data_IF_224486169362
#
_entry.id   IF_224486169362
#
_cell.length_a   1.000
_cell.length_b   1.000
_cell.length_c   1.000
_cell.angle_alpha   90.00
_cell.angle_beta   90.00
_cell.angle_gamma   90.00
#
_symmetry.space_group_name_H-M   'P 1'
#
loop_
_entity.id
_entity.type
_entity.pdbx_description
1 polymer ?
#
# COMPACT_ATOMS: atom_id res chain seq x y z
N UNK A 1 -2.98 4.20 15.79
CA UNK A 1 -1.91 3.69 15.04
C UNK A 1 -1.30 2.55 15.51
N UNK A 2 -1.45 2.15 16.49
CA UNK A 2 -1.09 0.43 17.13
C UNK A 2 -1.69 -0.53 16.21
N UNK A 3 -3.05 -0.53 15.78
CA UNK A 3 -3.32 -1.32 14.44
C UNK A 3 -2.96 -1.18 13.00
N UNK A 4 -2.56 -0.55 12.90
CA UNK A 4 -1.52 -0.36 11.79
C UNK A 4 0.02 -1.01 11.77
N UNK A 5 0.58 -0.74 13.13
CA UNK A 5 1.94 -1.38 13.29
C UNK A 5 1.92 -2.65 13.39
N UNK A 6 0.57 -3.25 13.92
CA UNK A 6 0.55 -4.48 14.17
C UNK A 6 0.49 -5.18 13.09
N UNK A 7 -0.78 -4.93 12.10
CA UNK A 7 -1.13 -5.83 10.57
C UNK A 7 0.41 -5.48 10.22
N UNK A 8 0.94 -4.30 9.99
CA UNK A 8 2.06 -4.49 9.32
C UNK A 8 3.26 -5.29 9.61
N UNK A 9 3.49 -5.01 11.05
CA UNK A 9 4.85 -6.50 11.70
C UNK A 9 3.96 -7.67 10.86
N UNK A 10 2.99 -8.30 11.09
CA UNK A 10 2.28 -9.35 11.38
C UNK A 10 2.74 -9.95 9.73
N UNK A 11 2.37 -8.89 8.69
CA UNK A 11 2.49 -8.82 7.01
C UNK A 11 3.91 -9.39 6.57
N UNK A 12 4.65 -8.52 7.56
CA UNK A 12 6.58 -8.81 7.36
C UNK A 12 6.91 -10.16 7.70
N UNK A 13 6.34 -10.91 8.95
CA UNK A 13 6.30 -11.84 9.39
C UNK A 13 5.78 -12.53 8.76
N UNK A 14 4.97 -12.49 7.70
CA UNK A 14 4.34 -13.61 6.57
C UNK A 14 5.30 -13.57 5.44
N UNK A 15 5.73 -12.64 5.19
CA UNK A 15 6.51 -12.46 3.76
C UNK A 15 7.94 -12.83 4.40
N UNK A 16 8.54 -12.59 5.49
CA UNK A 16 9.86 -13.03 6.10
C UNK A 16 9.84 -14.91 6.15
N UNK A 17 8.92 -15.23 6.59
CA UNK A 17 8.67 -16.59 6.78
C UNK A 17 8.84 -17.40 5.66
N UNK A 18 8.23 -16.69 4.30
CA UNK A 18 7.91 -17.44 3.59
C UNK A 18 9.50 -16.87 2.43
N UNK A 19 10.00 -15.98 2.57
CA UNK A 19 11.22 -15.69 1.56
C UNK A 19 11.96 -16.63 2.44
N UNK A 20 12.08 -17.28 3.98
CA UNK A 20 13.53 -17.99 4.37
C UNK A 20 12.90 -19.61 3.61
N UNK A 21 11.40 -20.08 3.98
CA UNK A 21 11.23 -21.25 2.48
C UNK A 21 12.17 -20.95 1.03
N UNK A 22 11.73 -20.27 0.54
CA UNK A 22 12.07 -19.76 -0.51
C UNK A 22 13.79 -19.76 -0.61
N UNK A 23 14.43 -19.21 -0.10
CA UNK A 23 15.61 -18.90 -0.32
C UNK A 23 16.38 -20.19 0.34
N UNK A 24 16.22 -21.33 1.64
CA UNK A 24 16.48 -22.35 1.73
C UNK A 24 16.21 -23.40 0.65
N UNK A 25 15.24 -23.39 -0.06
CA UNK A 25 14.82 -24.09 -1.88
C UNK A 25 16.00 -23.75 -2.66
N UNK A 26 16.48 -22.72 -3.03
CA UNK A 26 17.28 -21.48 -3.87
C UNK A 26 18.50 -22.40 -3.59
N UNK A 27 19.00 -22.35 -2.14
CA UNK A 27 20.81 -22.56 -1.78
C UNK A 27 20.78 -24.37 -1.82
N UNK A 28 19.38 -25.64 -1.65
CA UNK A 28 19.51 -26.72 -1.24
C UNK A 28 19.54 -26.78 -3.22
N UNK A 29 18.84 -26.47 -4.10
CA UNK A 29 18.84 -26.50 -5.78
C UNK A 29 20.81 -26.36 -6.05
N UNK A 30 21.25 -25.41 -5.48
CA UNK A 30 22.62 -24.95 -5.68
C UNK A 30 23.53 -25.91 -5.67
N UNK A 31 23.09 -27.03 -3.99
CA UNK A 31 24.38 -27.92 -3.69
C UNK A 31 24.52 -29.21 -4.00
N UNK A 32 23.30 -29.43 -5.44
CA UNK A 32 22.67 -30.76 -5.81
C UNK A 32 21.29 -31.11 -6.04
N UNK A 33 20.68 -30.30 -5.85
CA UNK A 33 18.90 -30.84 -5.47
C UNK A 33 18.36 -30.36 -4.26
N UNK A 34 16.88 -29.54 -4.65
CA UNK A 34 16.36 -29.10 -3.12
C UNK A 34 15.04 -30.88 -3.47
N UNK A 35 15.51 -32.34 -2.89
CA UNK A 35 15.27 -32.80 -2.07
C UNK A 35 14.39 -33.03 -1.01
N UNK A 36 13.23 -33.41 -1.11
CA UNK A 36 11.96 -33.86 -0.03
C UNK A 36 11.92 -34.96 0.63
N UNK A 37 12.36 -35.53 0.92
CA UNK A 37 12.17 -36.99 1.74
C UNK A 37 11.16 -36.72 2.15
N UNK A 38 10.14 -38.18 1.80
CA UNK A 38 8.88 -38.97 2.56
C UNK A 38 8.84 -40.25 2.68
N UNK A 39 7.71 -40.97 3.63
CA UNK A 39 8.48 -42.25 4.34
C UNK A 39 8.94 -42.89 2.94
N UNK A 40 8.36 -43.36 2.15
CA UNK A 40 8.44 -44.02 1.09
C UNK A 40 9.20 -43.58 -0.35
N UNK A 41 9.28 -42.53 -0.07
CA UNK A 41 9.21 -41.67 -1.94
C UNK A 41 10.03 -40.18 -1.41
N UNK A 42 10.39 -40.02 -2.41
CA UNK A 42 11.09 -38.56 -2.66
C UNK A 42 10.80 -37.96 -3.70
N UNK A 43 10.77 -36.30 -3.16
CA UNK A 43 9.97 -35.51 -4.41
C UNK A 43 11.54 -34.68 -4.45
N UNK A 44 12.05 -34.40 -6.14
CA UNK A 44 12.46 -33.00 -5.93
C UNK A 44 12.16 -32.13 -6.86
N UNK A 45 12.43 -31.17 -5.98
CA UNK A 45 11.43 -29.53 -5.97
C UNK A 45 12.41 -29.32 -7.72
N UNK A 46 11.24 -28.79 -8.79
CA UNK A 46 11.47 -28.18 -9.62
C UNK A 46 12.17 -27.07 -10.12
N UNK A 47 12.77 -26.50 -11.10
CA UNK A 47 12.69 -25.21 -10.97
C UNK A 47 11.83 -24.38 -11.62
N UNK A 48 10.85 -24.79 -12.50
CA UNK A 48 9.28 -24.37 -11.96
C UNK A 48 8.70 -23.81 -11.26
N UNK A 49 8.70 -24.71 -9.96
CA UNK A 49 7.78 -24.49 -8.55
C UNK A 49 9.05 -23.92 -7.85
N UNK A 50 10.31 -23.61 -8.05
CA UNK A 50 11.15 -22.54 -7.34
C UNK A 50 10.68 -21.39 -8.25
N UNK A 51 10.68 -20.90 -9.43
CA UNK A 51 9.89 -19.79 -10.23
C UNK A 51 8.57 -19.06 -9.65
N UNK A 52 7.54 -20.38 -9.16
CA UNK A 52 6.53 -20.02 -9.06
C UNK A 52 6.53 -19.70 -7.86
N UNK A 53 7.11 -20.15 -6.67
CA UNK A 53 7.38 -19.46 -5.60
C UNK A 53 8.27 -17.99 -5.21
N UNK A 54 8.86 -17.68 -6.51
CA UNK A 54 9.71 -16.32 -6.15
C UNK A 54 8.00 -15.42 -6.68
N UNK A 55 7.29 -15.56 -7.72
CA UNK A 55 6.53 -15.11 -8.25
C UNK A 55 6.07 -14.49 -6.81
N UNK A 56 4.91 -15.48 -6.03
CA UNK A 56 4.59 -15.32 -4.88
C UNK A 56 4.46 -14.35 -3.98
N UNK A 57 6.11 -14.16 -4.23
CA UNK A 57 7.13 -12.61 -3.20
C UNK A 57 6.35 -11.60 -3.79
N UNK A 58 6.25 -11.22 -4.80
CA UNK A 58 5.71 -10.36 -5.62
C UNK A 58 4.21 -9.90 -5.62
N UNK A 59 3.32 -10.43 -5.04
CA UNK A 59 2.01 -10.83 -4.04
C UNK A 59 2.73 -10.29 -3.31
N UNK A 60 2.66 -10.77 -2.21
CA UNK A 60 2.99 -10.53 -1.12
C UNK A 60 3.29 -9.23 -0.76
N UNK A 61 4.38 -8.73 -1.44
CA UNK A 61 4.85 -7.39 -1.24
C UNK A 61 3.85 -6.12 -1.70
N UNK A 62 2.87 -6.59 -2.92
CA UNK A 62 2.09 -5.77 -3.20
C UNK A 62 0.81 -5.13 -2.16
N UNK A 63 0.41 -6.34 -1.63
CA UNK A 63 -0.60 -6.72 -0.92
C UNK A 63 0.28 -5.99 0.59
N UNK A 64 1.00 -5.83 0.89
CA UNK A 64 1.48 -5.37 2.08
C UNK A 64 1.40 -3.64 1.74
N UNK A 65 1.95 -3.17 0.17
CA UNK A 65 1.94 -2.03 0.23
C UNK A 65 0.70 -1.08 0.32
N UNK A 66 -0.45 -2.34 -0.59
CA UNK A 66 -1.58 -1.44 -0.23
C UNK A 66 -2.88 -2.18 0.84
N UNK A 67 -2.25 -2.89 1.57
CA UNK A 67 -2.98 -3.01 2.80
C UNK A 67 -2.11 -2.06 4.06
N UNK A 68 -1.04 -1.48 4.06
CA UNK A 68 -0.46 -0.55 4.53
C UNK A 68 -1.02 0.95 4.53
N UNK A 69 -1.12 1.10 2.57
CA UNK A 69 -1.93 2.32 2.69
C UNK A 69 -3.29 2.31 3.22
N UNK A 70 -4.32 1.88 2.48
CA UNK A 70 -5.59 1.37 2.74
C UNK A 70 -5.77 1.73 4.42
N UNK A 71 -4.79 0.85 5.37
CA UNK A 71 -5.09 1.18 6.85
C UNK A 71 -4.77 2.65 7.21
N UNK A 72 -3.70 2.88 6.64
CA UNK A 72 -3.42 4.50 7.07
C UNK A 72 -4.77 5.62 6.42
N UNK A 73 -5.28 5.22 5.43
CA UNK A 73 -6.16 6.17 4.87
C UNK A 73 -7.25 5.99 6.18
N UNK A 74 -7.68 4.68 6.01
CA UNK A 74 -8.91 4.54 7.21
C UNK A 74 -8.56 5.19 9.05
N UNK A 75 -7.10 5.27 9.35
CA UNK A 75 -6.51 6.18 10.35
C UNK A 75 -6.92 7.07 10.04
N UNK A 76 -6.34 8.08 9.51
CA UNK A 76 -6.88 9.42 8.94
C UNK A 76 -8.10 9.65 8.99
N UNK A 77 -9.05 8.77 8.60
CA UNK A 77 -10.83 8.92 8.23
C UNK A 77 -11.05 9.05 9.76
N UNK A 78 -10.98 7.85 10.45
CA UNK A 78 -11.53 7.78 12.04
C UNK A 78 -10.84 9.02 12.72
N UNK A 79 -9.78 9.60 12.93
CA UNK A 79 -9.04 10.56 14.02
C UNK A 79 -9.74 11.83 13.84
N UNK A 80 -9.54 12.27 12.11
CA UNK A 80 -10.10 13.28 11.75
C UNK A 80 -11.54 13.41 11.97
N UNK A 81 -12.20 12.51 11.72
CA UNK A 81 -14.04 12.55 11.95
C UNK A 81 -14.18 12.71 13.78
N UNK A 82 -13.45 12.02 14.42
CA UNK A 82 -13.91 11.87 15.85
C UNK A 82 -13.31 13.00 16.63
N UNK A 83 -12.15 13.89 16.02
CA UNK A 83 -10.98 15.03 16.37
C UNK A 83 -12.02 16.31 16.01
N UNK A 84 -12.88 16.40 14.88
CA UNK A 84 -13.62 17.42 14.70
C UNK A 84 -14.66 17.49 15.67
N UNK A 85 -15.27 16.40 16.28
CA UNK A 85 -16.54 16.24 16.56
C UNK A 85 -17.67 17.26 15.95
N UNK A 86 -18.02 16.87 14.39
CA UNK A 86 -18.86 17.78 13.90
C UNK A 86 -18.41 18.69 13.25
N UNK A 87 -17.68 19.48 13.87
CA UNK A 87 -17.05 20.76 13.58
C UNK A 87 -16.03 20.89 12.24
N UNK A 88 -17.03 20.52 11.00
CA UNK A 88 -16.32 21.11 10.03
C UNK A 88 -15.30 22.02 9.47
N UNK A 89 -15.71 23.13 10.21
CA UNK A 89 -14.64 24.31 10.41
C UNK A 89 -13.20 24.03 10.60
N UNK A 90 -12.96 23.33 11.40
CA UNK A 90 -11.80 22.72 12.41
C UNK A 90 -11.01 22.06 11.44
N UNK A 91 -11.38 21.67 10.36
CA UNK A 91 -10.56 20.92 9.00
C UNK A 91 -9.30 21.80 8.34
N UNK A 92 -8.32 21.40 8.22
CA UNK A 92 -7.69 22.57 7.28
C UNK A 92 -8.04 22.60 6.13
N UNK A 93 -8.13 23.34 5.02
CA UNK A 93 -8.51 23.03 3.93
C UNK A 93 -8.58 22.18 2.85
N UNK A 94 -6.98 21.70 2.74
CA UNK A 94 -6.62 20.07 2.66
C UNK A 94 -7.94 18.95 2.48
N UNK A 95 -8.06 18.98 4.21
CA UNK A 95 -9.14 18.21 4.24
C UNK A 95 -10.13 18.01 4.13
N UNK A 96 -10.74 19.87 4.39
CA UNK A 96 -12.17 20.15 3.94
C UNK A 96 -12.48 19.65 2.21
N UNK A 97 -11.52 20.08 1.46
CA UNK A 97 -11.54 19.56 -0.11
C UNK A 97 -11.76 18.27 -0.09
N UNK A 98 -11.04 17.31 0.34
CA UNK A 98 -11.54 15.87 0.80
C UNK A 98 -12.37 15.47 0.72
N UNK A 99 -13.14 15.98 2.00
CA UNK A 99 -14.69 16.00 2.23
C UNK A 99 -15.68 16.18 1.19
N UNK A 100 -15.30 17.73 0.97
CA UNK A 100 -15.94 17.98 -0.13
C UNK A 100 -16.50 16.96 -1.22
N UNK A 101 -15.31 17.01 -1.38
CA UNK A 101 -14.88 15.84 -3.01
C UNK A 101 -15.45 14.48 -3.02
N UNK A 102 -15.87 14.03 -1.38
CA UNK A 102 -16.07 12.49 -1.41
C UNK A 102 -17.89 12.85 -1.10
N UNK A 103 -18.15 14.31 -0.31
CA UNK A 103 -19.84 13.71 -0.50
C UNK A 103 -20.29 14.42 -1.94
N UNK A 104 -19.70 15.71 -2.49
CA UNK A 104 -20.19 16.50 -3.91
C UNK A 104 -19.55 15.16 -5.27
N UNK A 105 -19.08 14.56 -5.06
CA UNK A 105 -18.52 13.46 -6.19
C UNK A 105 -18.43 13.81 -7.45
N UNK A 106 -17.37 15.20 -7.22
CA UNK A 106 -17.55 15.74 -8.47
C UNK A 106 -17.30 15.37 -9.59
N UNK A 107 -16.34 14.34 -9.68
CA UNK A 107 -16.41 13.69 -11.24
C UNK A 107 -17.31 12.16 -11.42
N UNK A 108 -18.26 12.29 -10.92
CA UNK A 108 -19.03 11.05 -10.83
C UNK A 108 -20.30 11.81 -12.12
N UNK A 109 -20.74 10.57 -13.45
CA UNK A 109 -21.78 11.19 -14.20
C UNK A 109 -22.81 11.22 -13.24
N UNK A 110 -23.39 12.36 -12.59
CA UNK A 110 -24.44 11.97 -11.64
C UNK A 110 -25.52 13.28 -12.93
N UNK A 111 -26.80 12.57 -12.61
CA UNK A 111 -28.36 13.83 -12.97
C UNK A 111 -28.13 15.18 -11.83
N UNK A 112 -29.08 15.76 -12.72
CA UNK A 112 -28.81 16.93 -11.96
C UNK A 112 -29.87 16.90 -10.64
N UNK A 113 -30.57 16.04 -10.38
CA UNK A 113 -31.40 15.21 -9.14
C UNK A 113 -30.57 15.41 -7.91
N UNK A 114 -29.84 14.40 -8.59
CA UNK A 114 -28.83 13.41 -7.57
C UNK A 114 -27.39 14.50 -7.15
N UNK A 115 -27.35 15.50 -8.14
CA UNK A 115 -26.43 16.58 -7.74
C UNK A 115 -26.83 17.67 -6.65
N UNK A 116 -28.03 17.85 -6.68
CA UNK A 116 -28.97 18.38 -5.35
C UNK A 116 -29.11 17.87 -4.37
N UNK A 117 -29.42 16.22 -4.51
CA UNK A 117 -29.32 15.52 -3.25
C UNK A 117 -28.49 15.83 -2.51
N UNK A 118 -26.76 15.65 -3.26
CA UNK A 118 -25.39 15.57 -2.62
C UNK A 118 -25.53 16.69 -2.08
N UNK A 119 -26.10 17.70 -2.25
CA UNK A 119 -25.71 19.38 -2.15
C UNK A 119 -26.48 19.53 -0.74
N UNK A 120 -27.67 18.74 -0.97
CA UNK A 120 -28.42 19.16 0.19
C UNK A 120 -28.19 18.37 1.48
N UNK A 121 -27.24 16.87 1.61
CA UNK A 121 -26.45 16.35 2.42
C UNK A 121 -25.50 16.94 3.06
N UNK A 122 -24.40 17.46 2.33
CA UNK A 122 -23.56 18.36 2.76
C UNK A 122 -24.01 19.56 3.59
N UNK A 123 -25.55 20.02 2.89
CA UNK A 123 -25.88 21.19 3.99
C UNK A 123 -26.29 21.13 5.54
N UNK A 124 -27.06 19.75 5.41
CA UNK A 124 -27.32 19.27 6.53
C UNK A 124 -26.35 18.62 7.41
N UNK A 125 -25.05 18.10 7.14
CA UNK A 125 -24.14 17.94 7.59
C UNK A 125 -23.33 19.14 8.27
N UNK A 126 -23.28 20.21 7.59
CA UNK A 126 -22.37 21.69 7.78
C UNK A 126 -23.46 21.85 9.07
N UNK A 127 -24.96 22.00 8.68
CA UNK A 127 -25.70 22.82 10.37
C UNK A 127 -26.14 21.16 11.24
N UNK A 128 -24.59 20.00 11.08
CA UNK A 128 -24.59 19.12 12.92
C UNK A 128 -26.33 18.19 12.67
N UNK A 129 -26.96 18.30 11.26
CA UNK A 129 -28.43 17.50 11.44
C UNK A 129 -27.93 16.15 11.07
N UNK A 130 -26.85 16.12 10.65
CA UNK A 130 -26.35 14.34 10.54
C UNK A 130 -25.08 14.52 10.92
N UNK A 131 -24.64 12.74 10.85
CA UNK A 131 -23.22 12.25 11.63
C UNK A 131 -22.01 12.93 10.40
N UNK A 132 -21.32 13.16 10.27
CA UNK A 132 -19.98 13.34 9.33
C UNK A 132 -18.86 12.51 9.38
N UNK A 133 -19.21 11.91 8.12
CA UNK A 133 -18.14 10.39 8.11
C UNK A 133 -17.08 11.18 7.11
N UNK A 134 -15.71 11.79 7.37
CA UNK A 134 -15.09 11.77 6.35
C UNK A 134 -14.44 10.66 5.64
N UNK A 135 -14.48 10.07 4.50
CA UNK A 135 -13.56 9.39 3.94
C UNK A 135 -13.28 10.46 2.38
N UNK A 136 -11.79 9.53 2.57
CA UNK A 136 -10.80 9.85 1.81
C UNK A 136 -10.63 8.84 0.11
N UNK A 137 -11.38 9.58 -0.63
CA UNK A 137 -10.94 8.62 -1.80
C UNK A 137 -9.69 7.69 -2.31
N UNK A 138 -9.80 6.77 -2.42
CA UNK A 138 -8.44 5.59 -2.58
C UNK A 138 -7.63 6.60 -3.74
N UNK A 139 -6.62 7.02 -3.64
CA UNK A 139 -5.74 7.63 -5.33
C UNK A 139 -5.52 6.37 -5.77
N UNK A 140 -5.76 6.58 -6.96
CA UNK A 140 -4.71 5.37 -7.76
C UNK A 140 -5.48 4.20 -8.04
N UNK A 141 -6.67 4.11 -7.64
CA UNK A 141 -8.04 2.65 -7.73
C UNK A 141 -7.20 1.94 -7.50
N UNK A 142 -6.72 1.77 -6.25
CA UNK A 142 -6.09 0.83 -5.95
C UNK A 142 -4.73 0.25 -6.46
N UNK A 143 -3.84 0.86 -6.93
CA UNK A 143 -2.84 0.75 -7.76
C UNK A 143 -1.59 1.81 -7.40
N UNK A 144 -1.04 1.20 -6.29
CA UNK A 144 -0.29 1.99 -5.49
C UNK A 144 0.86 1.79 -6.13
N UNK A 145 1.75 2.92 -6.31
CA UNK A 145 3.31 3.23 -6.17
C UNK A 145 3.74 4.38 -5.67
N UNK A 146 5.23 4.69 -5.08
CA UNK A 146 5.52 5.82 -4.50
C UNK A 146 4.87 7.20 -5.23
N UNK A 147 4.66 7.41 -6.53
CA UNK A 147 3.80 8.60 -7.18
C UNK A 147 2.72 8.71 -6.66
N UNK A 148 1.99 7.56 -6.95
CA UNK A 148 0.55 7.77 -6.37
C UNK A 148 0.69 8.04 -4.75
N UNK A 149 1.42 7.64 -3.96
CA UNK A 149 1.30 7.10 -2.80
C UNK A 149 1.72 8.54 -2.33
N UNK A 150 2.73 9.31 -2.79
CA UNK A 150 3.42 10.87 -2.29
C UNK A 150 1.97 12.22 -2.75
N UNK A 151 1.38 11.84 -4.19
CA UNK A 151 0.26 12.88 -4.27
C UNK A 151 -0.82 12.30 -3.10
N UNK A 152 -1.40 10.95 -3.28
CA UNK A 152 -2.14 11.19 -1.71
C UNK A 152 -1.79 11.92 -0.33
N UNK A 153 -0.58 11.14 -0.29
CA UNK A 153 -0.67 12.05 1.16
C UNK A 153 -0.73 13.50 1.17
N UNK A 154 -0.03 14.26 0.38
CA UNK A 154 -0.13 15.79 -0.18
C UNK A 154 -1.28 16.49 -0.31
N UNK A 155 -2.37 15.50 -0.83
CA UNK A 155 -3.79 15.77 -0.91
C UNK A 155 -4.29 16.08 0.69
N UNK A 156 -3.85 14.81 1.58
CA UNK A 156 -4.12 14.81 2.70
C UNK A 156 -3.62 16.01 3.54
N UNK A 157 -2.24 16.20 3.38
CA UNK A 157 -1.29 17.37 4.24
C UNK A 157 -0.32 16.61 4.65
N UNK A 158 -0.31 15.25 4.14
CA UNK A 158 1.33 14.71 4.88
C UNK A 158 2.12 14.69 4.15
N UNK A 159 3.44 15.26 4.72
CA UNK A 159 4.67 15.62 3.61
C UNK A 159 5.25 14.15 3.77
N UNK A 160 5.89 13.07 2.72
CA UNK A 160 6.72 12.44 2.57
C UNK A 160 7.87 12.72 2.27
N UNK A 161 9.07 13.46 3.44
CA UNK A 161 9.78 13.94 2.83
C UNK A 161 10.99 12.16 3.24
N UNK A 162 11.42 11.75 2.21
CA UNK A 162 12.37 10.68 2.21
C UNK A 162 13.76 11.21 2.11
N UNK A 163 14.70 10.57 2.90
CA UNK A 163 15.81 10.81 3.12
C UNK A 163 16.84 10.67 2.07
N UNK A 164 17.99 11.41 1.63
CA UNK A 164 18.66 10.96 0.58
C UNK A 164 19.09 9.49 0.23
N UNK A 165 19.19 8.44 1.24
CA UNK A 165 19.80 7.48 1.08
C UNK A 165 18.20 6.20 0.64
N UNK A 166 17.26 6.63 1.01
CA UNK A 166 15.97 6.01 0.85
C UNK A 166 15.46 6.16 -0.17
N UNK A 167 15.33 7.75 -0.40
CA UNK A 167 14.77 8.09 -1.73
C UNK A 167 15.86 7.15 -3.23
N UNK A 168 17.05 7.58 -3.03
CA UNK A 168 17.74 6.36 -3.65
C UNK A 168 17.53 5.20 -4.18
N UNK A 169 17.39 4.29 -2.82
CA UNK A 169 16.84 3.11 -2.93
C UNK A 169 15.31 2.61 -3.85
N UNK A 170 14.51 3.70 -3.40
CA UNK A 170 13.06 3.59 -3.88
C UNK A 170 12.81 3.87 -5.28
N UNK A 171 13.64 5.01 -5.64
CA UNK A 171 13.96 5.78 -6.80
C UNK A 171 14.61 5.30 -8.12
N UNK A 172 15.93 5.02 -8.07
CA UNK A 172 16.43 4.18 -8.77
C UNK A 172 15.99 2.85 -9.52
N UNK A 173 15.95 3.10 -10.94
CA UNK A 173 15.55 1.24 -11.98
C UNK A 173 16.22 0.28 -11.41
N UNK A 174 15.52 -0.56 -10.26
CA UNK A 174 15.56 -2.06 -10.30
C UNK A 174 16.00 -3.19 -11.35
N UNK A 175 14.87 -3.38 -12.24
CA UNK A 175 14.77 -3.66 -13.41
C UNK A 175 13.78 -3.71 -14.54
N UNK A 176 14.01 -3.80 -15.84
CA UNK A 176 13.50 -3.09 -16.75
C UNK A 176 13.05 -1.66 -17.03
N UNK A 177 13.96 -0.91 -16.79
CA UNK A 177 14.16 0.83 -16.11
C UNK A 177 12.71 0.85 -15.01
N UNK A 178 12.44 0.33 -14.42
CA UNK A 178 11.45 0.20 -13.32
C UNK A 178 11.98 0.78 -11.66
N UNK A 179 11.37 1.63 -11.32
CA UNK A 179 12.10 1.76 -9.71
C UNK A 179 11.36 0.38 -8.42
N UNK A 180 11.56 0.10 -7.92
CA UNK A 180 11.55 -1.22 -7.01
C UNK A 180 9.35 -1.23 -7.12
N UNK A 181 9.34 -0.35 -6.39
CA UNK A 181 7.95 -0.36 -6.24
C UNK A 181 6.65 -0.46 -7.39
N UNK A 182 7.55 0.62 -8.47
CA UNK A 182 6.68 0.18 -9.63
C UNK A 182 6.96 -1.26 -10.48
N UNK A 183 8.20 -1.88 -10.22
CA UNK A 183 8.33 -3.00 -10.64
C UNK A 183 7.36 -3.87 -9.99
N UNK A 184 7.01 -4.06 -8.56
CA UNK A 184 6.37 -4.63 -7.66
C UNK A 184 4.67 -5.01 -8.54
N UNK A 185 4.66 -3.45 -8.46
CA UNK A 185 3.17 -2.80 -9.34
C UNK A 185 2.64 -3.91 -10.46
N UNK A 186 3.75 -3.17 -11.24
CA UNK A 186 3.60 -4.06 -12.69
C UNK A 186 3.63 -5.64 -12.76
N UNK A 187 4.51 -5.93 -12.27
CA UNK A 187 4.26 -7.52 -12.45
C UNK A 187 2.63 -7.63 -11.41
N UNK A 188 2.38 -7.17 -10.08
CA UNK A 188 1.00 -7.79 -9.57
C UNK A 188 -0.05 -8.03 -10.72
N UNK A 189 -0.07 -6.22 -11.49
CA UNK A 189 -1.07 -5.98 -12.64
C UNK A 189 -1.05 -7.06 -13.90
N UNK A 190 0.22 -7.24 -14.62
CA UNK A 190 0.34 -8.68 -15.24
C UNK A 190 0.13 -10.13 -14.49
N UNK A 191 -0.01 -10.51 -13.58
CA UNK A 191 -0.37 -11.63 -13.07
C UNK A 191 -1.86 -11.37 -12.77
N UNK A 192 -2.53 -10.80 -11.93
CA UNK A 192 -3.77 -10.33 -12.29
C UNK A 192 -4.59 -10.56 -13.51
N UNK A 193 -3.94 -9.67 -14.37
CA UNK A 193 -4.63 -9.83 -15.91
C UNK A 193 -4.57 -11.25 -16.76
N UNK A 194 -3.61 -12.31 -15.98
CA UNK A 194 -3.45 -13.22 -16.92
C UNK A 194 -2.29 -12.75 -18.11
N UNK A 195 -1.77 -11.90 -18.04
CA UNK A 195 -0.90 -11.20 -19.18
C UNK A 195 0.83 -12.32 -19.38
N UNK A 196 0.78 -12.68 -18.32
CA UNK A 196 1.74 -13.37 -17.50
C UNK A 196 1.69 -14.50 -16.83
N UNK A 197 2.35 -15.64 -16.36
CA UNK A 197 2.14 -17.08 -15.99
C UNK A 197 3.10 -16.48 -14.69
N UNK A 198 3.02 -17.45 -13.49
CA UNK A 198 3.90 -16.98 -12.59
C UNK A 198 5.34 -17.90 -12.89
N UNK A 199 5.23 -18.89 -13.55
CA UNK A 199 6.54 -19.27 -13.68
C UNK A 199 7.45 -18.14 -14.78
N UNK A 200 6.92 -17.56 -15.68
CA UNK A 200 7.17 -16.47 -16.52
C UNK A 200 7.84 -15.25 -15.69
N UNK A 201 7.04 -15.22 -14.54
CA UNK A 201 7.27 -14.18 -13.70
C UNK A 201 9.04 -14.19 -12.77
N UNK A 202 9.13 -15.43 -12.54
CA UNK A 202 10.07 -15.86 -12.06
C UNK A 202 11.52 -16.30 -12.74
N UNK A 203 10.93 -15.36 -14.13
CA UNK A 203 12.81 -15.88 -14.90
C UNK A 203 13.29 -14.65 -14.77
N UNK A 204 14.85 -14.89 -14.18
CA UNK A 204 15.83 -14.17 -14.14
C UNK A 204 15.70 -13.92 -13.10
N UNK A 205 14.94 -14.15 -11.79
CA UNK A 205 15.29 -13.67 -10.48
C UNK A 205 16.22 -14.02 -9.72
N UNK A 206 17.08 -14.40 -8.61
CA UNK A 206 17.64 -14.74 -7.81
C UNK A 206 16.88 -14.69 -6.22
N UNK A 207 17.25 -14.87 -5.52
CA UNK A 207 16.62 -14.56 -3.90
C UNK A 207 17.19 -13.44 -3.92
N UNK A 208 18.34 -13.25 -3.48
CA UNK A 208 19.49 -11.94 -3.69
C UNK A 208 18.22 -10.53 -3.97
N UNK A 209 17.73 -11.01 -5.17
CA UNK A 209 16.96 -9.65 -5.22
C UNK A 209 15.76 -9.66 -4.73
N UNK A 210 14.68 -10.40 -4.32
CA UNK A 210 13.52 -10.31 -3.31
C UNK A 210 14.04 -10.04 -1.96
N UNK A 211 15.54 -9.73 -1.67
CA UNK A 211 15.77 -10.16 -0.04
C UNK A 211 15.97 -8.16 -0.11
N UNK A 212 16.58 -7.48 -1.31
CA UNK A 212 16.42 -6.49 -1.32
C UNK A 212 15.15 -5.66 -1.73
N UNK A 213 13.81 -6.27 -2.45
CA UNK A 213 13.02 -5.82 -2.29
C UNK A 213 12.27 -5.69 -1.47
N UNK A 214 12.27 -6.91 -0.65
CA UNK A 214 11.28 -6.75 0.73
C UNK A 214 12.08 -5.72 1.96
N UNK A 215 13.62 -5.51 1.63
CA UNK A 215 14.19 -4.18 2.62
C UNK A 215 13.56 -2.91 2.42
N UNK A 216 13.59 -2.81 0.78
CA UNK A 216 12.91 -1.44 0.06
C UNK A 216 12.06 -0.90 0.81
N UNK A 217 11.01 -1.75 0.17
CA UNK A 217 9.46 -2.05 0.40
C UNK A 217 9.28 -1.78 2.43
N UNK A 218 10.08 -2.46 3.31
CA UNK A 218 9.69 -2.86 4.76
C UNK A 218 10.29 -0.96 4.92
N UNK A 219 11.00 -0.77 4.31
CA UNK A 219 11.96 1.01 4.60
C UNK A 219 11.03 1.58 4.43
N UNK A 220 10.66 1.43 3.39
CA UNK A 220 9.69 3.16 2.42
C UNK A 220 8.29 2.90 3.57
N UNK A 221 8.23 1.48 3.83
CA UNK A 221 6.50 1.80 4.36
C UNK A 221 6.04 2.35 5.69
N UNK A 222 7.57 1.39 6.48
CA UNK A 222 8.11 2.11 7.90
C UNK A 222 8.04 3.54 7.90
N UNK A 223 8.57 4.43 7.16
CA UNK A 223 8.56 5.58 7.00
C UNK A 223 7.50 6.57 6.45
N UNK A 224 6.70 5.90 5.69
CA UNK A 224 5.19 6.32 5.44
C UNK A 224 4.50 6.57 6.39
N UNK A 225 4.85 4.79 7.20
CA UNK A 225 3.89 4.80 9.12
C UNK A 225 3.69 6.00 9.61
N UNK A 226 5.53 6.44 9.79
CA UNK A 226 5.81 7.02 10.37
C UNK A 226 5.61 8.42 10.48
N UNK A 227 5.75 9.18 9.16
CA UNK A 227 4.91 10.40 8.64
C UNK A 227 2.98 10.67 9.11
N UNK A 228 2.60 9.28 8.88
CA UNK A 228 1.04 9.65 9.07
C UNK A 228 0.69 9.15 10.37
N UNK A 229 1.55 9.08 11.37
CA UNK A 229 1.21 8.65 13.27
C UNK A 229 1.94 10.30 13.33
N UNK A 230 3.02 10.74 13.05
CA UNK A 230 3.31 11.96 13.21
C UNK A 230 1.82 12.97 12.65
N UNK A 231 1.66 13.00 11.56
CA UNK A 231 0.06 14.11 11.35
C UNK A 231 -0.96 13.86 12.02
N UNK A 232 -1.28 12.25 12.19
CA UNK A 232 -2.77 11.87 13.45
C UNK A 232 -2.29 12.56 14.97
N UNK A 233 -0.60 12.11 15.30
CA UNK A 233 -0.90 12.79 16.80
C UNK A 233 -0.47 14.21 16.76
N UNK A 234 -0.22 14.85 16.10
CA UNK A 234 -0.32 16.55 15.60
C UNK A 234 -1.54 16.95 15.27
N UNK A 235 -2.44 16.12 15.36
CA UNK A 235 -4.29 16.68 14.93
C UNK A 235 -3.63 17.44 13.46
N UNK A 236 -2.56 17.06 12.49
CA UNK A 236 -2.59 17.43 11.43
C UNK A 236 -3.64 17.71 10.20
N UNK A 237 -4.82 17.14 11.03
CA UNK A 237 -5.85 17.18 10.19
C UNK A 237 -6.77 18.59 11.09
N UNK A 238 -6.47 19.26 11.73
CA UNK A 238 -6.83 20.58 12.23
C UNK A 238 -6.26 21.75 11.75
N UNK A 239 -7.19 22.66 11.25
CA UNK A 239 -6.19 24.28 11.73
C UNK A 239 -6.01 24.36 13.11
N UNK A 240 -4.96 24.85 13.68
CA UNK A 240 -4.47 25.31 14.89
C UNK A 240 -5.18 26.65 15.47
N UNK A 241 -6.07 26.91 15.74
CA UNK A 241 -7.11 28.39 16.38
C UNK A 241 -5.59 29.21 16.41
#
# INVERSE_FOLDING_TARGET
MELVRSVFNERIYDIESYFELVNNIELAISFGGAILHFNTTSYVVKPEQQKIMYSSIYLHLYNLIESTISMLIDAVERHATTGINGQLGLLTEKMRKIYVTSVAAPYELLTNEKRLEKALVLFEQVLNLHPIDIKIPPGGGGNWDVTEIEKLSKSIGVNIALSAPLKQKVMRPFRDDKSPIRLIKDIRNKLAHGSISFTECGNNHVASDFRMLIDIVKDYLNHVIEKYEAYIDQHGYRTTA
#
